data_IF_974742234385
#
_entry.id   IF_974742234385
#
_cell.length_a   1.000
_cell.length_b   1.000
_cell.length_c   1.000
_cell.angle_alpha   90.00
_cell.angle_beta   90.00
_cell.angle_gamma   90.00
#
_symmetry.space_group_name_H-M   'P 1'
#
loop_
_entity.id
_entity.type
_entity.pdbx_description
1 polymer ?
#
# COMPACT_ATOMS: atom_id res chain seq x y z
N UNK A 1 2.57 -14.18 -41.94
CA UNK A 1 1.52 -14.90 -40.70
C UNK A 1 1.70 -14.52 -39.55
N UNK A 2 0.53 -13.62 -39.29
CA UNK A 2 0.53 -13.37 -37.52
C UNK A 2 0.29 -14.44 -37.01
N UNK A 3 1.04 -14.64 -35.78
CA UNK A 3 0.82 -15.73 -35.01
C UNK A 3 0.07 -15.02 -33.55
N UNK A 4 -0.40 -15.76 -32.93
CA UNK A 4 -1.26 -15.72 -31.92
C UNK A 4 0.05 -15.21 -30.54
N UNK A 5 0.79 -15.27 -30.38
CA UNK A 5 2.16 -14.77 -29.63
C UNK A 5 2.22 -13.54 -30.11
N UNK A 6 1.78 -12.78 -31.14
CA UNK A 6 2.05 -11.29 -31.55
C UNK A 6 0.75 -10.50 -31.12
N UNK A 7 -0.21 -11.32 -31.53
CA UNK A 7 -1.61 -10.94 -30.40
C UNK A 7 -1.87 -10.61 -28.96
N UNK A 8 -1.02 -11.61 -28.35
CA UNK A 8 -0.97 -11.68 -27.10
C UNK A 8 0.30 -10.44 -26.33
N UNK A 9 0.79 -10.00 -26.89
CA UNK A 9 1.51 -8.72 -26.70
C UNK A 9 1.05 -7.34 -27.14
N UNK A 10 -0.05 -7.22 -27.24
CA UNK A 10 -0.74 -6.29 -27.93
C UNK A 10 -1.55 -5.85 -26.64
N UNK A 11 -1.96 -7.14 -25.78
CA UNK A 11 -3.22 -6.86 -24.81
C UNK A 11 -2.20 -6.36 -23.49
N UNK A 12 -1.00 -6.31 -23.45
CA UNK A 12 -0.42 -5.61 -22.04
C UNK A 12 0.12 -4.05 -22.38
N UNK A 13 -0.68 -3.66 -22.73
CA UNK A 13 -0.92 -1.52 -23.11
C UNK A 13 -1.04 -1.23 -21.60
N UNK A 14 0.18 -1.03 -21.21
CA UNK A 14 0.12 -0.61 -19.39
C UNK A 14 -0.57 0.89 -19.95
N UNK A 15 -1.75 0.99 -19.39
CA UNK A 15 -2.29 2.33 -19.07
C UNK A 15 -1.49 3.16 -18.70
N UNK A 16 -2.11 4.45 -19.54
CA UNK A 16 -1.17 6.04 -19.10
C UNK A 16 -1.29 6.60 -18.00
N UNK A 17 -2.26 6.03 -17.29
CA UNK A 17 -2.05 6.49 -15.64
C UNK A 17 -1.44 5.94 -14.72
N UNK A 18 -1.33 4.47 -15.55
CA UNK A 18 -0.10 3.39 -14.46
C UNK A 18 1.33 4.27 -14.46
N UNK A 19 1.94 4.18 -12.16
CA UNK A 19 3.50 5.15 -12.39
C UNK A 19 3.84 3.29 -11.85
N UNK A 20 5.14 3.55 -11.64
CA UNK A 20 5.99 2.76 -10.97
C UNK A 20 6.29 3.57 -9.79
N UNK A 21 5.86 2.76 -8.32
CA UNK A 21 6.07 3.30 -7.56
C UNK A 21 6.69 2.75 -6.44
N UNK A 22 8.20 3.41 -5.49
CA UNK A 22 9.03 2.93 -4.74
C UNK A 22 8.50 3.19 -3.59
N UNK A 23 7.83 1.98 -2.13
CA UNK A 23 7.74 2.21 -0.88
C UNK A 23 8.92 1.53 -0.19
N UNK A 24 9.06 2.32 1.05
CA UNK A 24 10.15 1.88 2.30
C UNK A 24 9.48 2.00 3.19
N UNK A 25 7.92 1.90 3.64
CA UNK A 25 7.18 2.30 4.75
C UNK A 25 6.22 1.14 4.70
N UNK A 26 6.52 0.41 4.41
CA UNK A 26 5.20 -0.75 4.41
C UNK A 26 5.73 -2.30 5.36
N UNK A 27 5.18 -2.65 6.20
CA UNK A 27 5.69 -3.43 6.83
C UNK A 27 5.55 -4.73 5.77
N UNK A 28 6.69 -5.81 5.26
CA UNK A 28 6.67 -6.84 4.17
C UNK A 28 6.52 -7.97 5.11
N UNK A 29 5.73 -9.09 4.47
CA UNK A 29 5.78 -10.36 4.99
C UNK A 29 7.24 -10.94 4.38
N UNK A 30 7.65 -11.53 5.39
CA UNK A 30 9.01 -12.12 5.51
C UNK A 30 9.64 -13.15 3.94
N UNK A 31 8.51 -13.86 3.51
CA UNK A 31 8.54 -15.07 2.41
C UNK A 31 7.98 -13.79 1.19
N UNK A 32 8.06 -12.58 1.24
CA UNK A 32 7.42 -11.84 -0.26
C UNK A 32 8.96 -11.72 -1.07
N UNK A 33 8.20 -12.23 -2.06
CA UNK A 33 9.15 -12.09 -3.33
C UNK A 33 8.90 -11.47 -4.72
N UNK A 34 9.87 -11.46 -5.58
CA UNK A 34 9.40 -10.47 -6.77
C UNK A 34 8.57 -11.35 -7.35
N UNK A 35 7.23 -10.67 -8.33
CA UNK A 35 6.23 -11.39 -8.94
C UNK A 35 4.99 -11.78 -7.95
N UNK A 36 5.51 -11.74 -6.80
CA UNK A 36 4.40 -12.02 -5.89
C UNK A 36 3.36 -10.81 -5.41
N UNK A 37 1.78 -11.01 -5.22
CA UNK A 37 0.74 -10.11 -5.46
C UNK A 37 0.37 -9.97 -3.76
N UNK A 38 -0.12 -8.76 -3.43
CA UNK A 38 0.31 -7.87 -2.27
C UNK A 38 -1.29 -7.57 -2.10
N UNK A 39 -1.86 -7.17 -0.88
CA UNK A 39 -2.85 -6.25 -0.98
C UNK A 39 -1.95 -5.40 0.02
N UNK A 40 -1.96 -3.70 0.05
CA UNK A 40 -1.68 -2.75 0.99
C UNK A 40 -2.68 -2.64 1.74
N UNK A 41 -2.53 -2.44 3.58
CA UNK A 41 -3.31 -2.49 4.26
C UNK A 41 -2.97 -1.17 5.24
N UNK A 42 -3.65 -0.83 5.66
CA UNK A 42 -3.50 0.03 6.99
C UNK A 42 -4.04 -0.24 8.14
N UNK A 43 -3.57 -0.40 9.36
CA UNK A 43 -4.25 -0.93 10.38
C UNK A 43 -3.91 -0.03 11.56
N UNK A 44 -5.37 0.26 12.37
CA UNK A 44 -5.32 1.32 13.45
C UNK A 44 -5.47 0.70 14.82
N UNK A 45 -4.96 1.67 15.68
CA UNK A 45 -4.80 0.80 17.06
C UNK A 45 -6.41 0.31 17.80
N UNK A 46 -7.64 1.11 17.30
CA UNK A 46 -8.52 0.73 17.52
C UNK A 46 -9.42 -0.80 17.06
N UNK A 47 -8.23 -1.43 16.02
CA UNK A 47 -9.02 -2.85 15.28
C UNK A 47 -8.92 -2.21 14.06
N UNK A 48 -9.35 -1.26 13.51
CA UNK A 48 -9.52 -0.84 12.33
C UNK A 48 -8.74 -1.08 11.15
N UNK A 49 -9.21 -1.67 10.05
CA UNK A 49 -7.88 -2.60 9.04
C UNK A 49 -8.70 -2.19 7.76
N UNK A 50 -8.03 -1.24 7.22
CA UNK A 50 -8.60 -1.13 5.63
C UNK A 50 -7.23 -1.50 4.42
N UNK A 51 -7.96 -1.68 3.37
CA UNK A 51 -7.11 -1.97 2.23
C UNK A 51 -7.08 -0.66 1.52
N UNK A 52 -6.24 -0.42 1.38
CA UNK A 52 -5.80 1.02 0.79
C UNK A 52 -5.15 0.59 -0.50
N UNK A 53 -4.80 0.03 -1.56
CA UNK A 53 -4.82 -0.86 -2.39
C UNK A 53 -4.68 -2.13 -2.95
N UNK A 54 -5.45 -2.72 -3.31
CA UNK A 54 -5.33 -4.41 -3.76
C UNK A 54 -5.33 -5.10 -5.24
N UNK A 55 -4.71 -6.15 -4.67
CA UNK A 55 -3.49 -7.71 -5.78
C UNK A 55 -2.49 -6.48 -6.37
N UNK A 56 -1.65 -5.84 -6.22
CA UNK A 56 -0.94 -5.65 -6.97
C UNK A 56 0.38 -6.08 -7.01
N UNK A 57 1.17 -6.66 -8.29
CA UNK A 57 2.43 -7.19 -8.54
C UNK A 57 3.15 -6.45 -8.01
N UNK A 58 4.75 -7.39 -7.26
CA UNK A 58 5.53 -7.27 -6.39
C UNK A 58 6.68 -6.80 -7.39
N UNK A 59 7.20 -5.85 -7.55
CA UNK A 59 8.78 -6.14 -7.22
C UNK A 59 9.86 -5.50 -6.79
N UNK A 60 11.00 -6.12 -6.05
CA UNK A 60 12.28 -6.05 -5.26
C UNK A 60 13.24 -5.93 -5.80
N UNK A 61 13.44 -4.05 -5.64
CA UNK A 61 15.03 -3.74 -6.35
C UNK A 61 16.28 -4.70 -5.50
N UNK A 62 17.20 -5.20 -6.47
CA UNK A 62 18.29 -5.43 -5.77
C UNK A 62 19.32 -4.55 -5.72
N UNK A 63 20.30 -4.95 -4.38
CA UNK A 63 21.76 -4.18 -4.74
C UNK A 63 22.51 -4.78 -4.72
N UNK A 64 23.66 -4.72 -5.63
CA UNK A 64 24.48 -5.76 -5.56
C UNK A 64 23.88 -7.39 -5.81
N UNK A 65 23.19 -7.59 -6.41
CA UNK A 65 22.52 -9.26 -6.58
C UNK A 65 21.64 -9.49 -5.29
N UNK A 66 21.48 -8.10 -4.01
CA UNK A 66 21.17 -8.58 -2.51
C UNK A 66 19.54 -7.94 -3.07
N UNK A 67 17.88 -9.15 -2.81
CA UNK A 67 17.37 -8.14 -2.57
C UNK A 67 17.31 -7.49 -1.30
N UNK A 68 16.44 -6.06 -1.37
CA UNK A 68 16.02 -4.93 -0.58
C UNK A 68 15.52 -5.46 0.46
N UNK A 69 15.65 -5.42 1.68
CA UNK A 69 15.13 -6.00 3.38
C UNK A 69 13.66 -5.10 3.15
N UNK A 70 13.23 -4.00 3.00
CA UNK A 70 12.22 -3.02 3.30
C UNK A 70 12.03 -2.26 1.96
N UNK A 71 12.13 -2.49 0.92
CA UNK A 71 11.38 -1.48 -0.13
C UNK A 71 11.18 -2.45 -1.37
N UNK A 72 9.72 -1.99 -2.05
CA UNK A 72 9.41 -2.37 -3.04
C UNK A 72 8.98 -1.77 -3.96
N UNK A 73 8.79 -2.07 -4.98
CA UNK A 73 8.30 -1.83 -6.48
C UNK A 73 6.91 -1.78 -7.14
N UNK A 74 6.04 -1.06 -6.88
CA UNK A 74 4.50 -1.71 -7.44
C UNK A 74 3.88 -0.29 -8.42
N UNK A 75 3.39 -1.20 -8.92
CA UNK A 75 2.60 -0.31 -10.58
C UNK A 75 1.44 0.25 -9.87
N UNK A 76 1.17 1.42 -9.72
CA UNK A 76 -0.29 1.98 -9.10
C UNK A 76 -0.67 3.23 -10.23
N UNK A 77 -2.02 3.33 -9.58
CA UNK A 77 -2.93 4.35 -10.77
C UNK A 77 -2.32 5.65 -9.60
N UNK A 78 -2.97 6.88 -10.53
CA UNK A 78 -2.64 8.18 -10.03
C UNK A 78 -3.51 8.28 -8.50
N UNK A 79 -4.96 7.57 -9.06
CA UNK A 79 -5.88 7.28 -8.06
C UNK A 79 -5.33 6.84 -6.46
N UNK A 80 -4.49 5.86 -6.78
CA UNK A 80 -4.25 4.91 -6.28
C UNK A 80 -3.39 5.49 -5.43
N UNK A 81 -2.04 6.30 -6.31
CA UNK A 81 -1.08 6.96 -5.21
C UNK A 81 -1.48 8.14 -4.41
N UNK A 82 -2.38 8.25 -4.51
CA UNK A 82 -3.05 9.67 -3.73
C UNK A 82 -3.91 8.72 -2.49
N UNK A 83 -4.58 7.21 -2.48
CA UNK A 83 -4.88 6.68 -1.23
C UNK A 83 -3.52 6.10 -0.47
N UNK A 84 -2.74 6.04 -1.22
CA UNK A 84 -1.06 5.70 -0.55
C UNK A 84 -0.72 6.69 0.39
N UNK A 85 -0.76 7.78 -0.19
CA UNK A 85 0.06 8.87 0.46
C UNK A 85 -1.17 9.06 1.43
N UNK A 86 -2.21 9.46 1.23
CA UNK A 86 -3.27 9.60 2.49
C UNK A 86 -2.98 8.36 3.42
N UNK A 87 -2.73 7.16 3.29
CA UNK A 87 -2.93 6.13 4.02
C UNK A 87 -1.20 6.20 5.24
N UNK A 88 -0.49 6.35 4.25
CA UNK A 88 1.36 6.80 4.81
C UNK A 88 1.07 7.95 6.16
N UNK A 89 0.54 9.18 5.77
CA UNK A 89 0.23 10.53 6.83
C UNK A 89 -0.84 10.07 7.49
N UNK A 90 -1.58 9.00 7.34
CA UNK A 90 -2.30 8.60 8.84
C UNK A 90 -2.25 7.76 9.26
N UNK A 91 -1.01 6.84 9.04
CA UNK A 91 -0.18 6.01 9.87
C UNK A 91 0.93 6.64 10.33
N UNK A 92 1.14 7.69 9.70
CA UNK A 92 2.22 8.25 10.77
C UNK A 92 1.72 9.23 11.89
N UNK A 93 0.78 10.11 11.46
CA UNK A 93 -0.29 10.57 12.63
C UNK A 93 -0.74 10.02 13.77
N UNK A 94 -1.37 8.69 13.73
CA UNK A 94 -2.17 7.68 14.75
C UNK A 94 -0.93 6.90 15.58
N UNK A 95 -0.57 6.96 16.41
CA UNK A 95 0.28 6.34 17.37
C UNK A 95 -0.43 4.90 17.35
N UNK A 96 0.82 4.10 16.97
CA UNK A 96 0.04 2.51 17.02
C UNK A 96 -0.53 2.12 15.25
N UNK A 97 -1.01 3.26 14.69
CA UNK A 97 -1.34 2.73 13.52
C UNK A 97 -0.57 1.96 12.34
N UNK A 98 -0.47 0.92 11.43
CA UNK A 98 0.75 0.78 10.38
C UNK A 98 0.33 0.35 9.47
N UNK A 99 1.24 0.86 8.25
CA UNK A 99 0.75 -0.07 6.89
C UNK A 99 1.67 -1.31 7.09
N UNK A 100 0.94 -2.24 6.49
CA UNK A 100 1.42 -3.54 5.92
C UNK A 100 0.80 -3.72 4.70
N UNK A 101 1.98 -5.06 4.04
CA UNK A 101 1.33 -6.01 2.97
C UNK A 101 0.75 -7.58 3.54
N UNK A 102 -0.18 -7.64 2.92
CA UNK A 102 -0.41 -9.58 2.62
C UNK A 102 -0.52 -10.00 1.40
N UNK A 103 -0.03 -11.38 1.52
CA UNK A 103 0.16 -12.06 0.00
C UNK A 103 -0.85 -12.85 0.05
N UNK A 104 -0.75 -12.90 -0.91
CA UNK A 104 -1.73 -13.82 -2.13
C UNK A 104 -1.43 -15.03 -1.67
N UNK A 105 -2.06 -16.04 -1.51
CA UNK A 105 -1.64 -17.54 -1.59
C UNK A 105 -1.63 -17.79 -2.84
N UNK A 106 -2.53 -17.48 -3.18
CA UNK A 106 -3.40 -18.28 -5.14
C UNK A 106 -3.04 -16.67 -5.62
N UNK A 107 -2.80 -15.79 -6.54
CA UNK A 107 -2.67 -14.72 -7.10
C UNK A 107 -3.90 -15.28 -8.68
N UNK A 108 -3.61 -16.18 -9.15
CA UNK A 108 -4.11 -16.63 -10.14
C UNK A 108 -5.61 -17.11 -9.61
N UNK A 109 -6.24 -17.47 -8.80
CA UNK A 109 -7.67 -17.97 -8.77
C UNK A 109 -7.95 -16.85 -7.91
N UNK A 110 -6.95 -16.12 -7.05
CA UNK A 110 -8.14 -15.52 -5.93
C UNK A 110 -8.18 -13.43 -7.08
N UNK A 111 -9.26 -13.23 -6.60
CA UNK A 111 -9.86 -12.05 -6.94
C UNK A 111 -9.71 -10.82 -6.18
N UNK A 112 -9.24 -10.18 -6.70
CA UNK A 112 -8.80 -8.57 -6.09
C UNK A 112 -9.82 -8.04 -5.33
N UNK A 113 -9.16 -7.74 -3.75
CA UNK A 113 -10.16 -7.56 -2.84
C UNK A 113 -10.69 -5.79 -3.02
N UNK A 114 -11.95 -5.47 -2.66
CA UNK A 114 -12.18 -4.19 -2.54
C UNK A 114 -11.41 -2.99 -1.99
N UNK A 115 -10.99 -2.00 -2.20
CA UNK A 115 -10.21 -1.25 -1.37
C UNK A 115 -11.53 -0.83 -0.56
N UNK A 116 -11.26 -0.42 0.45
CA UNK A 116 -11.71 -0.32 2.02
C UNK A 116 -10.89 1.75 2.59
N UNK A 117 -10.32 1.35 2.00
CA UNK A 117 -9.63 2.73 2.64
C UNK A 117 -10.19 4.44 2.41
N UNK A 118 -11.03 4.92 3.58
CA UNK A 118 -11.46 6.56 3.06
C UNK A 118 -10.08 7.30 2.89
N UNK A 119 -10.29 8.14 1.55
CA UNK A 119 -9.66 9.30 1.27
C UNK A 119 -9.83 10.25 2.59
N UNK A 120 -8.94 11.28 2.99
CA UNK A 120 -9.70 12.35 3.65
C UNK A 120 -10.04 13.37 2.78
N UNK A 121 -10.47 14.53 3.14
CA UNK A 121 -11.50 15.58 2.55
C UNK A 121 -10.49 16.39 1.48
N UNK A 122 -9.41 17.21 1.87
CA UNK A 122 -8.59 17.46 1.03
C UNK A 122 -7.99 16.61 -0.24
N UNK A 123 -7.86 15.49 -0.20
CA UNK A 123 -7.40 14.77 -1.19
C UNK A 123 -8.33 14.14 -1.99
N UNK A 124 -9.89 14.14 -1.02
CA UNK A 124 -11.03 13.81 -2.55
C UNK A 124 -11.32 15.02 -3.33
N UNK A 125 -11.07 16.85 -2.73
CA UNK A 125 -11.11 17.76 -3.54
C UNK A 125 -9.83 17.47 -4.52
N UNK A 126 -8.82 17.50 -4.48
CA UNK A 126 -7.89 17.25 -5.30
C UNK A 126 -7.93 15.96 -6.51
N UNK A 127 -8.59 14.89 -6.14
CA UNK A 127 -9.60 13.98 -6.91
C UNK A 127 -10.36 14.66 -7.95
N UNK A 128 -11.43 15.25 -7.18
CA UNK A 128 -12.18 16.07 -7.94
C UNK A 128 -12.04 17.48 -8.60
N UNK A 129 -11.19 17.53 -8.21
CA UNK A 129 -9.91 18.76 -9.68
C UNK A 129 -9.57 18.39 -10.67
N UNK A 130 -8.83 17.06 -10.79
CA UNK A 130 -8.19 16.05 -11.90
C UNK A 130 -9.26 15.81 -12.64
N UNK A 131 -9.35 16.31 -13.92
CA UNK A 131 -10.17 15.99 -14.81
C UNK A 131 -9.94 14.81 -15.61
N UNK A 132 -8.72 13.85 -15.62
CA UNK A 132 -8.23 12.56 -15.82
C UNK A 132 -8.28 11.60 -14.65
N UNK A 133 -8.59 11.88 -13.50
CA UNK A 133 -9.38 10.75 -12.13
C UNK A 133 -10.58 10.92 -11.97
N UNK A 134 -10.85 12.10 -12.27
CA UNK A 134 -12.31 12.55 -11.66
C UNK A 134 -13.47 11.09 -11.45
N UNK A 135 -13.67 10.94 -12.97
CA UNK A 135 -15.07 10.18 -12.72
C UNK A 135 -14.60 9.04 -12.72
N UNK A 136 -13.33 8.48 -12.66
CA UNK A 136 -13.43 7.03 -12.42
C UNK A 136 -13.25 6.96 -10.38
N UNK A 137 -12.58 7.85 -9.84
CA UNK A 137 -12.19 8.08 -8.46
C UNK A 137 -14.23 8.23 -7.74
N UNK A 138 -14.78 9.13 -8.88
CA UNK A 138 -16.56 9.57 -8.51
C UNK A 138 -16.90 7.91 -8.04
N UNK A 139 -16.62 7.28 -9.72
CA UNK A 139 -17.49 6.27 -9.70
C UNK A 139 -17.32 5.16 -8.27
N UNK A 140 -16.09 4.82 -8.04
CA UNK A 140 -15.64 4.41 -7.09
C UNK A 140 -15.89 4.85 -5.80
N UNK A 141 -15.73 5.96 -5.80
CA UNK A 141 -16.24 6.67 -4.44
C UNK A 141 -17.95 6.28 -3.89
N UNK A 142 -18.48 6.96 -4.88
CA UNK A 142 -19.75 6.51 -5.19
C UNK A 142 -20.52 5.06 -4.46
N UNK A 143 -19.70 3.76 -5.40
CA UNK A 143 -19.88 2.25 -5.05
C UNK A 143 -19.19 1.99 -3.46
N UNK A 144 -18.21 3.09 -2.95
CA UNK A 144 -17.93 2.40 -1.79
C UNK A 144 -18.36 3.40 -0.33
N UNK A 145 -19.28 4.50 -0.55
CA UNK A 145 -19.48 5.33 0.46
C UNK A 145 -21.32 5.90 -0.25
N UNK A 146 -21.99 4.63 0.35
CA UNK A 146 -23.53 5.92 0.68
C UNK A 146 -23.41 6.45 1.54
N UNK A 147 -23.99 7.95 1.74
CA UNK A 147 -23.92 8.92 2.18
C UNK A 147 -24.24 8.65 3.71
N UNK A 148 -23.15 9.42 4.53
CA UNK A 148 -23.21 9.33 5.85
C UNK A 148 -22.76 7.81 6.57
N UNK A 149 -22.17 7.07 5.80
CA UNK A 149 -21.15 6.13 6.35
C UNK A 149 -20.16 6.08 6.61
N UNK A 150 -19.37 5.43 7.45
CA UNK A 150 -18.17 4.97 8.16
C UNK A 150 -17.04 5.79 7.94
N UNK A 151 -16.69 6.52 6.99
CA UNK A 151 -15.84 7.44 6.45
C UNK A 151 -15.59 8.63 7.30
N UNK A 152 -17.02 9.25 7.26
CA UNK A 152 -16.93 10.56 7.79
C UNK A 152 -16.81 10.39 9.52
N UNK A 153 -17.68 9.25 9.72
CA UNK A 153 -17.11 8.57 11.59
C UNK A 153 -15.77 8.43 12.05
N UNK A 154 -14.65 7.73 10.86
CA UNK A 154 -13.57 7.70 10.87
C UNK A 154 -12.31 8.52 10.92
N UNK A 155 -13.03 9.53 9.95
CA UNK A 155 -12.66 10.57 9.74
C UNK A 155 -11.98 11.73 10.74
N UNK A 156 -13.38 11.84 11.29
CA UNK A 156 -13.74 12.64 13.23
C UNK A 156 -12.95 11.65 13.94
N UNK A 157 -13.03 10.66 14.01
CA UNK A 157 -12.65 9.67 15.23
C UNK A 157 -11.16 9.83 14.86
N UNK A 158 -10.20 9.85 13.83
CA UNK A 158 -8.41 10.31 13.69
C UNK A 158 -8.01 11.33 13.80
N UNK A 159 -9.14 12.42 13.76
CA UNK A 159 -9.19 13.84 13.64
C UNK A 159 -8.95 14.21 15.20
N UNK A 160 -9.88 13.65 15.86
CA UNK A 160 -10.27 13.73 17.52
C UNK A 160 -8.98 13.75 18.29
N UNK A 161 -8.34 11.95 17.79
CA UNK A 161 -6.96 11.49 18.18
C UNK A 161 -6.06 12.70 17.70
N UNK A 162 -5.81 13.02 16.42
CA UNK A 162 -4.99 14.08 16.15
C UNK A 162 -4.76 15.13 17.20
N UNK A 163 -5.72 15.39 16.95
CA UNK A 163 -6.01 17.16 17.99
C UNK A 163 -5.91 16.80 19.55
N UNK A 164 -5.97 15.81 19.83
CA UNK A 164 -6.13 15.62 21.45
C UNK A 164 -4.37 15.15 21.68
N UNK A 165 -3.60 14.82 21.33
CA UNK A 165 -2.37 14.34 21.17
C UNK A 165 -1.42 14.96 21.28
N UNK A 166 -1.42 15.93 20.55
CA UNK A 166 -0.36 17.02 20.25
C UNK A 166 0.66 16.92 19.65
N UNK A 167 1.97 17.95 19.80
CA UNK A 167 3.30 17.15 19.46
C UNK A 167 4.34 16.08 20.08
N UNK A 168 3.64 15.80 21.37
CA UNK A 168 4.18 14.90 21.82
C UNK A 168 3.57 13.36 21.45
N UNK A 169 2.85 13.67 20.60
CA UNK A 169 2.10 12.18 19.61
C UNK A 169 2.81 11.96 18.43
N UNK A 170 2.91 13.01 17.52
CA UNK A 170 4.12 12.64 16.45
C UNK A 170 5.46 11.95 16.69
N UNK A 171 5.98 12.84 18.07
CA UNK A 171 7.59 12.08 17.96
C UNK A 171 7.28 10.89 18.72
N UNK A 172 6.42 10.76 19.27
CA UNK A 172 6.27 8.62 19.91
C UNK A 172 5.45 8.06 18.67
N UNK A 173 5.73 8.61 17.56
CA UNK A 173 4.96 7.77 16.74
C UNK A 173 6.23 7.74 15.50
N UNK A 174 6.96 8.35 14.76
CA UNK A 174 7.88 8.50 14.61
C UNK A 174 8.77 7.61 15.17
N UNK A 175 9.28 7.63 16.42
CA UNK A 175 9.91 6.76 17.43
C UNK A 175 9.54 5.26 17.11
N UNK A 176 8.16 4.95 17.15
CA UNK A 176 7.32 3.61 17.00
C UNK A 176 7.16 3.23 15.60
N UNK A 177 7.09 3.75 14.73
CA UNK A 177 7.58 3.92 13.19
C UNK A 177 8.97 3.04 13.08
N UNK A 178 9.98 3.96 13.09
CA UNK A 178 10.84 4.00 13.00
C UNK A 178 11.79 2.26 13.47
N UNK A 179 11.06 1.56 14.88
CA UNK A 179 11.41 1.09 15.47
C UNK A 179 10.28 -0.42 14.99
N UNK A 180 9.14 -0.19 14.40
CA UNK A 180 8.45 -1.26 13.29
C UNK A 180 9.22 -1.28 11.95
N UNK A 181 9.81 -0.68 11.35
CA UNK A 181 10.33 -1.09 10.45
C UNK A 181 11.63 -1.09 10.52
N UNK A 182 12.60 -0.88 11.47
CA UNK A 182 13.72 -1.38 12.03
C UNK A 182 13.54 -3.16 12.12
N UNK A 183 12.25 -3.75 13.51
CA UNK A 183 12.45 -4.76 13.53
C UNK A 183 11.96 -5.73 12.17
N UNK A 184 11.36 -5.08 11.41
CA UNK A 184 10.42 -5.95 10.37
C UNK A 184 12.14 -6.21 9.11
N UNK A 185 12.50 -4.96 9.16
CA UNK A 185 14.08 -5.14 8.04
C UNK A 185 15.10 -6.21 8.81
N UNK A 186 15.14 -6.02 10.00
CA UNK A 186 16.10 -6.93 10.39
C UNK A 186 15.88 -8.63 11.01
N UNK A 187 14.25 -8.83 10.61
CA UNK A 187 14.10 -10.28 10.31
C UNK A 187 13.92 -10.42 8.91
N UNK A 188 13.59 -9.42 8.48
CA UNK A 188 13.61 -9.99 6.83
C UNK A 188 15.03 -9.98 6.44
N UNK A 189 16.21 -9.23 6.71
CA UNK A 189 17.63 -9.64 6.47
C UNK A 189 17.89 -10.79 7.31
N UNK A 190 17.43 -10.96 8.50
CA UNK A 190 18.03 -12.64 8.96
C UNK A 190 17.70 -13.89 8.08
N UNK A 191 16.18 -13.54 7.23
CA UNK A 191 15.53 -14.31 6.63
C UNK A 191 16.44 -14.80 5.30
N UNK A 192 16.85 -14.00 4.60
CA UNK A 192 17.65 -13.40 3.60
C UNK A 192 19.10 -13.71 3.82
N UNK A 193 19.51 -13.66 5.07
CA UNK A 193 21.37 -14.16 4.84
C UNK A 193 20.92 -15.72 5.20
N UNK A 194 20.00 -16.51 6.15
CA UNK A 194 19.26 -17.68 6.23
C UNK A 194 19.41 -18.45 4.63
N UNK A 195 18.98 -18.05 3.72
CA UNK A 195 18.21 -18.72 1.90
C UNK A 195 19.88 -18.40 1.27
N UNK A 196 20.56 -17.27 1.74
CA UNK A 196 21.89 -17.37 1.09
C UNK A 196 22.94 -18.40 1.73
N UNK A 197 23.02 -18.59 3.21
CA UNK A 197 24.27 -19.62 3.56
C UNK A 197 23.83 -21.13 3.27
N UNK A 198 21.88 -21.37 2.64
CA UNK A 198 22.22 -22.55 2.21
C UNK A 198 22.90 -22.61 0.66
N UNK A 199 22.89 -21.75 0.11
CA UNK A 199 23.66 -22.05 -1.45
C UNK A 199 25.34 -22.33 -1.52
N UNK A 200 25.70 -22.32 -0.58
CA UNK A 200 27.06 -23.27 -0.08
C UNK A 200 27.81 -24.46 0.17
N UNK A 201 26.94 -25.56 -0.15
CA UNK A 201 27.96 -26.92 0.04
C UNK A 201 27.28 -27.26 -1.62
#
# INVERSE_FOLDING_TARGET
LITTELLNKSDNMVQDDIRKQEYNVIVLPMDLATGDYIDIRVMFPNGQDFIVVSKKEVEIPQVSGVDSEDTIWVNLSEDEILHMSCAIIDSAQVKGAKLYATKYTEAGMQKAATPTYPINESTSKLLQSDPNVLQKAMDELSQRYQKGGLPDLRNNSINSVINSQGEQATSNLETKMEESITNSKNSRKEYLDSLSGVTSE
#
